data_IF_353635887971
#
_entry.id   IF_353635887971
#
_cell.length_a   1.000
_cell.length_b   1.000
_cell.length_c   1.000
_cell.angle_alpha   90.00
_cell.angle_beta   90.00
_cell.angle_gamma   90.00
#
_symmetry.space_group_name_H-M   'P 1'
#
loop_
_entity.id
_entity.type
_entity.pdbx_description
1 polymer ?
#
# COMPACT_ATOMS: atom_id res chain seq x y z
N UNK A 1 -7.37 -3.07 -39.23
CA UNK A 1 -8.69 -3.22 -39.03
C UNK A 1 -8.10 -4.27 -37.68
N UNK A 2 -8.62 -3.62 -36.66
CA UNK A 2 -8.46 -3.88 -34.79
C UNK A 2 -9.55 -4.55 -35.09
N UNK A 3 -9.51 -6.44 -34.78
CA UNK A 3 -10.26 -7.06 -33.99
C UNK A 3 -10.54 -6.71 -32.71
N UNK A 4 -11.30 -6.18 -32.12
CA UNK A 4 -11.75 -6.03 -30.59
C UNK A 4 -12.60 -7.28 -30.87
N UNK A 5 -11.84 -8.00 -30.15
CA UNK A 5 -12.66 -9.68 -29.74
C UNK A 5 -13.55 -9.27 -27.86
N UNK A 6 -15.22 -8.80 -28.42
CA UNK A 6 -15.81 -8.80 -27.23
C UNK A 6 -16.02 -9.88 -26.55
N UNK A 7 -15.32 -10.54 -25.58
CA UNK A 7 -15.63 -11.38 -24.75
C UNK A 7 -16.02 -11.27 -22.88
N UNK A 8 -17.63 -11.17 -22.84
CA UNK A 8 -18.35 -11.54 -21.63
C UNK A 8 -18.05 -10.27 -21.17
N UNK A 9 -19.48 -9.42 -20.88
CA UNK A 9 -20.32 -8.40 -19.85
C UNK A 9 -19.77 -9.33 -18.22
N UNK A 10 -19.22 -8.99 -17.42
CA UNK A 10 -19.08 -9.19 -16.14
C UNK A 10 -19.54 -8.56 -15.47
N UNK A 11 -20.58 -8.58 -15.35
CA UNK A 11 -21.59 -8.41 -13.93
C UNK A 11 -21.24 -9.11 -13.10
N UNK A 12 -20.94 -7.43 -11.88
CA UNK A 12 -20.68 -8.57 -10.21
C UNK A 12 -21.15 -7.78 -9.74
N UNK A 13 -22.12 -7.57 -8.55
CA UNK A 13 -22.50 -6.82 -7.03
C UNK A 13 -22.77 -7.39 -6.16
N UNK A 14 -22.57 -6.68 -5.24
CA UNK A 14 -23.03 -6.90 -3.75
C UNK A 14 -22.82 -6.13 -2.91
N UNK A 15 -24.46 -5.54 -2.72
CA UNK A 15 -24.30 -4.38 -1.75
C UNK A 15 -23.70 -3.36 -1.06
N UNK A 16 -24.00 -2.79 -2.07
CA UNK A 16 -23.83 -0.71 -1.00
C UNK A 16 -23.25 0.00 -2.29
N UNK A 17 -23.97 0.87 -3.06
CA UNK A 17 -24.05 1.76 -4.09
C UNK A 17 -22.89 2.18 -4.38
N UNK A 18 -22.41 2.10 -5.45
CA UNK A 18 -21.63 2.36 -6.35
C UNK A 18 -21.94 2.19 -7.76
N UNK A 19 -22.08 3.43 -8.88
CA UNK A 19 -22.18 2.85 -10.49
C UNK A 19 -21.57 1.58 -11.15
N UNK A 20 -21.85 0.74 -11.31
CA UNK A 20 -21.33 -0.09 -12.26
C UNK A 20 -20.65 -0.16 -13.41
N UNK A 21 -19.14 -0.22 -13.35
CA UNK A 21 -18.43 0.35 -14.25
C UNK A 21 -18.37 -0.98 -15.10
N UNK A 22 -18.59 -0.91 -15.87
CA UNK A 22 -17.78 -2.44 -17.21
C UNK A 22 -16.81 -2.51 -17.47
N UNK A 23 -15.75 -2.81 -17.16
CA UNK A 23 -14.52 -3.16 -17.37
C UNK A 23 -14.39 -4.01 -18.44
N UNK A 24 -13.74 -3.83 -19.94
CA UNK A 24 -13.41 -4.91 -20.95
C UNK A 24 -11.93 -4.99 -20.64
N UNK A 25 -11.64 -6.37 -20.62
CA UNK A 25 -10.21 -6.75 -20.45
C UNK A 25 -10.00 -6.93 -22.05
N UNK A 26 -8.44 -6.75 -22.17
CA UNK A 26 -8.00 -6.50 -23.52
C UNK A 26 -7.21 -8.09 -23.37
N UNK A 27 -7.71 -8.97 -23.91
CA UNK A 27 -7.30 -10.07 -24.39
C UNK A 27 -6.24 -9.53 -25.53
N UNK A 28 -4.62 -9.57 -25.57
CA UNK A 28 -4.29 -9.46 -26.56
C UNK A 28 -4.05 -10.99 -27.34
N UNK A 29 -4.01 -11.02 -28.71
CA UNK A 29 -3.82 -12.06 -29.51
C UNK A 29 -2.58 -12.31 -29.84
N UNK A 30 -1.69 -12.27 -29.46
CA UNK A 30 -0.56 -12.43 -29.75
C UNK A 30 0.63 -11.56 -29.61
N UNK A 31 0.32 -9.86 -29.19
CA UNK A 31 1.44 -9.03 -28.86
C UNK A 31 1.51 -8.32 -27.70
N UNK A 32 2.43 -7.78 -27.44
CA UNK A 32 2.73 -7.19 -26.13
C UNK A 32 1.63 -6.07 -26.40
N UNK A 33 0.77 -5.86 -25.04
CA UNK A 33 0.20 -4.42 -24.74
C UNK A 33 0.65 -3.88 -23.43
N UNK A 34 0.81 -3.13 -23.64
CA UNK A 34 1.76 -1.74 -22.94
C UNK A 34 0.73 -1.09 -22.28
N UNK A 35 -0.46 -1.00 -22.42
CA UNK A 35 -1.50 -0.29 -21.93
C UNK A 35 -2.07 -0.77 -21.04
N UNK A 36 -2.12 -0.18 -19.54
CA UNK A 36 -2.56 -1.06 -18.27
C UNK A 36 -3.76 -0.89 -18.41
N UNK A 37 -5.01 -2.18 -18.20
CA UNK A 37 -6.56 -1.74 -18.17
C UNK A 37 -6.76 -1.02 -17.19
N UNK A 38 -7.50 -0.37 -16.79
CA UNK A 38 -7.81 -0.22 -15.48
C UNK A 38 -8.95 -1.03 -15.12
N UNK A 39 -8.18 -0.84 -13.78
CA UNK A 39 -8.66 -2.09 -12.32
C UNK A 39 -10.38 -1.46 -12.36
N UNK A 40 -11.37 -2.82 -12.07
CA UNK A 40 -12.80 -2.92 -11.75
C UNK A 40 -12.81 -2.34 -10.58
N UNK A 41 -13.86 -1.47 -10.31
CA UNK A 41 -14.13 -0.71 -8.63
C UNK A 41 -14.48 -1.38 -7.68
N UNK A 42 -15.04 -3.26 -7.91
CA UNK A 42 -15.11 -3.98 -7.18
C UNK A 42 -13.86 -4.74 -6.72
N UNK A 43 -12.42 -4.15 -7.19
CA UNK A 43 -10.81 -4.69 -6.89
C UNK A 43 -10.60 -3.63 -6.02
N UNK A 44 -10.72 -2.44 -5.82
CA UNK A 44 -10.35 -1.12 -5.14
C UNK A 44 -10.67 -1.48 -3.58
N UNK A 45 -9.83 -1.25 -2.71
CA UNK A 45 -9.78 -1.38 -1.36
C UNK A 45 -9.70 -2.62 -1.04
N UNK A 46 -9.06 -3.46 -1.90
CA UNK A 46 -9.38 -5.38 -1.74
C UNK A 46 -7.86 -5.95 -1.29
N UNK A 47 -8.09 -6.93 -0.82
CA UNK A 47 -6.58 -7.13 -0.84
C UNK A 47 -6.18 -8.23 -1.66
N UNK A 48 -7.11 -8.44 -2.69
CA UNK A 48 -6.85 -8.88 -4.06
C UNK A 48 -6.54 -8.50 -5.11
N UNK A 49 -6.52 -6.97 -5.13
CA UNK A 49 -6.09 -6.16 -5.80
C UNK A 49 -4.66 -6.30 -6.68
N UNK A 50 -3.94 -6.46 -6.14
CA UNK A 50 -2.44 -7.10 -6.56
C UNK A 50 -2.26 -8.19 -7.41
N UNK A 51 -2.59 -9.57 -6.40
CA UNK A 51 -2.76 -10.83 -6.52
C UNK A 51 -3.85 -11.87 -6.22
N UNK A 52 -4.90 -12.52 -6.82
CA UNK A 52 -5.59 -13.47 -6.19
C UNK A 52 -4.88 -14.65 -6.41
N UNK A 53 -4.78 -15.51 -5.70
CA UNK A 53 -4.10 -16.76 -5.08
C UNK A 53 -4.91 -17.70 -5.68
N UNK A 54 -6.42 -17.50 -5.04
CA UNK A 54 -7.12 -18.29 -4.86
C UNK A 54 -8.06 -18.89 -6.84
N UNK A 55 -7.24 -18.09 -7.52
CA UNK A 55 -7.90 -18.46 -9.18
C UNK A 55 -6.94 -18.06 -10.19
N UNK A 56 -6.11 -19.00 -9.60
CA UNK A 56 -4.81 -19.87 -10.37
C UNK A 56 -5.32 -20.88 -11.44
N UNK A 57 -5.22 -20.19 -12.45
CA UNK A 57 -6.00 -21.49 -13.75
C UNK A 57 -7.50 -21.37 -14.29
N UNK A 58 -7.98 -20.45 -13.52
CA UNK A 58 -9.30 -20.31 -13.94
C UNK A 58 -9.68 -19.15 -15.22
N UNK A 59 -10.58 -19.53 -15.82
CA UNK A 59 -11.27 -18.15 -16.81
C UNK A 59 -12.20 -17.19 -16.46
N UNK A 60 -12.64 -17.72 -14.57
CA UNK A 60 -13.15 -16.49 -13.89
C UNK A 60 -12.45 -15.23 -13.80
N UNK A 61 -12.77 -14.11 -14.06
CA UNK A 61 -11.56 -12.91 -13.86
C UNK A 61 -11.90 -12.24 -12.49
N UNK A 62 -10.88 -12.00 -11.71
CA UNK A 62 -11.09 -11.30 -11.01
C UNK A 62 -9.64 -10.49 -11.64
N UNK A 63 -9.99 -9.51 -11.85
CA UNK A 63 -8.93 -8.19 -11.99
C UNK A 63 -8.01 -7.89 -11.09
N UNK A 64 -6.83 -8.98 -10.70
CA UNK A 64 -5.81 -8.07 -9.83
C UNK A 64 -4.55 -7.78 -11.08
N UNK A 65 -3.85 -7.17 -10.71
CA UNK A 65 -3.14 -6.23 -11.54
C UNK A 65 -1.99 -7.38 -12.49
N UNK A 66 -1.32 -8.53 -11.58
CA UNK A 66 -0.99 -9.76 -11.71
C UNK A 66 -1.51 -9.99 -13.25
N UNK A 67 -2.79 -10.33 -12.90
CA UNK A 67 -3.50 -11.34 -13.63
C UNK A 67 -3.54 -10.54 -15.60
N UNK A 68 -3.72 -9.07 -14.85
CA UNK A 68 -4.21 -8.05 -15.99
C UNK A 68 -2.83 -8.28 -16.92
N UNK A 69 -1.86 -7.53 -16.35
CA UNK A 69 -0.37 -7.89 -16.83
C UNK A 69 0.01 -9.11 -17.71
N UNK A 70 -0.53 -10.25 -17.36
CA UNK A 70 -0.27 -11.70 -17.63
C UNK A 70 -1.12 -11.89 -18.39
N UNK A 71 -2.14 -10.91 -18.74
CA UNK A 71 -3.52 -11.32 -19.87
C UNK A 71 -2.72 -10.06 -21.49
N UNK A 72 -2.40 -9.22 -20.83
CA UNK A 72 -1.36 -8.26 -21.79
C UNK A 72 -0.64 -8.39 -22.46
N UNK A 73 0.56 -9.41 -21.78
CA UNK A 73 1.95 -9.72 -21.94
C UNK A 73 2.17 -11.30 -22.28
N UNK A 74 0.97 -11.95 -22.66
CA UNK A 74 0.61 -13.17 -23.25
C UNK A 74 1.61 -13.73 -24.52
N UNK A 75 1.64 -12.39 -25.42
CA UNK A 75 1.88 -12.67 -26.73
C UNK A 75 3.78 -11.92 -26.15
N UNK A 76 4.25 -12.04 -25.60
CA UNK A 76 5.56 -11.42 -24.85
C UNK A 76 5.84 -11.93 -23.60
N UNK A 77 7.56 -11.93 -23.56
CA UNK A 77 8.41 -12.60 -22.77
C UNK A 77 8.51 -11.32 -21.52
N UNK A 78 7.62 -10.32 -21.17
CA UNK A 78 8.16 -9.75 -20.40
C UNK A 78 7.35 -10.34 -18.64
N UNK A 79 7.98 -10.51 -17.83
CA UNK A 79 8.40 -10.97 -16.65
C UNK A 79 7.25 -10.14 -15.75
N UNK A 80 6.63 -10.47 -14.61
CA UNK A 80 5.48 -10.02 -13.88
C UNK A 80 6.04 -8.71 -13.44
N UNK A 81 5.80 -7.68 -12.93
CA UNK A 81 6.36 -6.48 -11.89
C UNK A 81 6.32 -7.35 -10.04
N UNK A 82 7.80 -7.38 -9.78
CA UNK A 82 7.85 -7.99 -8.50
C UNK A 82 7.20 -7.42 -7.91
N UNK A 83 6.77 -5.82 -8.00
CA UNK A 83 5.46 -5.46 -6.88
C UNK A 83 4.13 -6.18 -6.65
N UNK A 84 3.89 -7.02 -7.50
CA UNK A 84 2.87 -7.53 -7.31
C UNK A 84 2.45 -8.48 -6.69
N UNK A 85 3.25 -9.63 -6.98
CA UNK A 85 3.43 -11.18 -5.89
C UNK A 85 4.23 -10.89 -4.79
N UNK A 86 5.71 -9.66 -5.02
CA UNK A 86 6.32 -9.92 -3.62
C UNK A 86 5.77 -8.76 -3.01
N UNK A 87 6.23 -7.80 -3.59
CA UNK A 87 5.77 -6.49 -2.29
C UNK A 87 4.50 -6.06 -1.90
N UNK A 88 3.94 -5.71 -2.66
CA UNK A 88 2.49 -5.44 -2.68
C UNK A 88 1.63 -6.29 -1.91
N UNK A 89 1.59 -7.97 -2.49
CA UNK A 89 0.66 -8.58 -1.98
C UNK A 89 0.89 -9.50 -0.38
N UNK A 90 2.87 -9.29 -0.43
CA UNK A 90 3.22 -9.32 1.01
C UNK A 90 2.42 -8.63 2.25
N UNK A 91 2.46 -7.36 1.66
CA UNK A 91 2.32 -6.11 2.41
C UNK A 91 0.72 -6.07 2.92
N UNK A 92 0.19 -6.14 1.92
CA UNK A 92 -1.22 -5.69 2.14
C UNK A 92 -2.33 -7.16 2.66
N UNK A 93 -1.41 -8.42 2.70
CA UNK A 93 -2.00 -10.05 3.13
C UNK A 93 -1.58 -9.54 4.85
N UNK A 94 -0.44 -9.06 4.99
CA UNK A 94 0.48 -8.70 6.33
C UNK A 94 -0.29 -7.85 7.21
N UNK A 95 -0.84 -6.55 6.79
CA UNK A 95 -1.35 -5.41 7.26
C UNK A 95 -2.70 -6.24 7.32
N UNK A 96 -3.53 -6.93 6.61
CA UNK A 96 -5.14 -7.52 6.46
C UNK A 96 -4.76 -8.62 7.97
N UNK A 97 -4.14 -9.37 8.04
CA UNK A 97 -3.98 -10.69 8.35
C UNK A 97 -3.56 -10.89 10.01
N UNK A 98 -2.21 -10.04 9.63
CA UNK A 98 -1.73 -9.66 11.29
C UNK A 98 -1.68 -7.98 11.98
N UNK A 99 -1.73 -7.10 11.26
CA UNK A 99 -1.88 -5.89 12.16
C UNK A 99 -2.94 -5.23 11.84
N UNK A 100 -4.10 -5.93 11.62
CA UNK A 100 -5.12 -5.62 11.98
C UNK A 100 -5.77 -6.01 12.94
N UNK A 101 -5.03 -7.14 13.69
CA UNK A 101 -6.33 -8.05 14.53
C UNK A 101 -5.67 -7.13 16.13
N UNK A 102 -4.88 -6.17 15.84
CA UNK A 102 -4.03 -5.35 17.20
C UNK A 102 -4.77 -3.80 17.22
N UNK A 103 -4.88 -3.68 16.13
CA UNK A 103 -5.17 -1.93 15.86
C UNK A 103 -6.52 -1.96 16.85
N UNK A 104 -6.68 -0.49 17.30
CA UNK A 104 -8.14 0.14 17.81
C UNK A 104 -9.24 0.02 16.31
N UNK A 105 -10.34 0.30 16.94
CA UNK A 105 -11.01 0.67 15.61
C UNK A 105 -11.08 2.03 14.90
N UNK A 106 -10.42 3.08 15.27
CA UNK A 106 -9.23 3.85 14.55
C UNK A 106 -9.17 3.55 13.47
N UNK A 107 -7.43 2.94 14.32
CA UNK A 107 -6.68 1.93 13.45
C UNK A 107 -6.72 1.48 12.59
N UNK A 108 -8.09 0.29 12.72
CA UNK A 108 -8.83 -0.89 11.69
C UNK A 108 -9.52 0.25 10.25
N UNK A 109 -10.27 1.46 10.77
CA UNK A 109 -10.73 2.26 9.67
C UNK A 109 -9.72 3.23 8.79
N UNK A 110 -8.65 3.31 9.74
CA UNK A 110 -7.40 4.09 8.88
C UNK A 110 -6.77 2.62 7.48
N UNK A 111 -6.69 1.35 8.28
CA UNK A 111 -5.77 0.77 7.51
C UNK A 111 -6.87 0.27 6.41
N UNK A 112 -8.16 0.24 5.97
CA UNK A 112 -9.48 -0.14 4.89
C UNK A 112 -8.70 1.27 4.30
N UNK A 113 -8.87 2.69 4.68
CA UNK A 113 -8.94 3.85 4.22
C UNK A 113 -7.61 3.89 3.48
N UNK A 114 -6.46 3.76 3.81
CA UNK A 114 -5.31 3.54 2.99
C UNK A 114 -5.20 2.64 2.19
N UNK A 115 -5.74 1.74 2.57
CA UNK A 115 -5.33 0.90 1.48
C UNK A 115 -6.39 0.94 -0.03
N UNK A 116 -7.63 1.76 0.17
CA UNK A 116 -8.47 2.16 -0.53
C UNK A 116 -7.54 3.35 -1.59
N UNK A 117 -6.95 4.17 -0.84
CA UNK A 117 -6.47 5.40 -1.71
C UNK A 117 -4.96 4.69 -1.68
N UNK A 118 -4.28 3.99 -1.28
CA UNK A 118 -2.96 3.22 -2.40
C UNK A 118 -3.20 2.79 -3.64
N UNK A 119 -4.35 2.16 -3.62
CA UNK A 119 -5.05 1.16 -4.83
C UNK A 119 -5.37 2.61 -6.15
N UNK A 120 -6.55 3.24 -4.93
CA UNK A 120 -6.82 4.32 -6.06
C UNK A 120 -5.27 5.66 -6.94
N UNK A 121 -4.58 5.81 -5.92
CA UNK A 121 -3.53 6.57 -6.36
C UNK A 121 -2.47 5.74 -7.19
N UNK A 122 -2.68 4.19 -7.39
CA UNK A 122 -2.35 3.33 -8.47
C UNK A 122 -2.97 3.50 -9.72
N UNK A 123 -3.94 3.64 -8.94
CA UNK A 123 -4.87 3.57 -10.41
C UNK A 123 -4.86 4.70 -11.81
N UNK A 124 -4.56 6.18 -10.46
CA UNK A 124 -4.36 7.48 -10.96
C UNK A 124 -3.22 7.66 -11.64
N UNK A 125 -2.40 6.91 -11.18
CA UNK A 125 -0.57 6.93 -11.80
C UNK A 125 -1.05 6.12 -13.15
N UNK A 126 -1.40 4.94 -13.39
CA UNK A 126 -1.30 4.25 -14.95
C UNK A 126 -1.77 5.21 -15.66
N UNK A 127 -3.09 5.99 -15.25
CA UNK A 127 -4.08 6.71 -16.10
C UNK A 127 -3.07 7.95 -16.47
N UNK A 128 -2.18 8.57 -15.79
CA UNK A 128 -1.49 9.42 -16.12
C UNK A 128 -0.41 9.16 -16.66
N UNK A 129 0.40 7.95 -16.53
CA UNK A 129 1.83 7.12 -17.57
C UNK A 129 1.43 6.86 -18.81
N UNK A 130 -0.29 7.07 -19.33
CA UNK A 130 -0.61 6.86 -20.89
C UNK A 130 -0.25 8.13 -21.18
N UNK A 131 0.10 9.13 -20.97
CA UNK A 131 0.12 10.58 -21.31
C UNK A 131 1.43 11.39 -20.58
N UNK A 132 1.65 11.39 -20.09
CA UNK A 132 2.89 11.98 -19.11
C UNK A 132 3.67 11.04 -18.53
N UNK A 133 5.46 11.30 -18.62
CA UNK A 133 6.14 10.43 -18.39
C UNK A 133 6.60 10.65 -16.72
N UNK A 134 5.66 11.87 -15.87
CA UNK A 134 5.87 12.55 -14.94
C UNK A 134 4.50 12.17 -14.21
N UNK A 135 4.27 11.01 -13.35
CA UNK A 135 3.02 10.71 -11.91
C UNK A 135 3.07 11.76 -11.14
N UNK A 136 2.00 12.25 -10.69
CA UNK A 136 1.28 13.33 -9.29
C UNK A 136 0.58 12.02 -9.04
N UNK A 137 0.86 11.95 -7.26
CA UNK A 137 -0.19 11.54 -6.56
C UNK A 137 -0.45 13.07 -5.73
N UNK A 138 -2.03 13.18 -5.57
CA UNK A 138 -2.77 14.51 -5.35
C UNK A 138 -3.39 14.07 -4.08
N UNK A 139 -2.79 14.54 -2.70
CA UNK A 139 -3.20 14.17 -1.65
C UNK A 139 -4.59 14.87 -1.29
N UNK A 140 -5.97 14.22 -1.35
CA UNK A 140 -7.12 14.81 -0.80
C UNK A 140 -7.19 16.40 0.35
N UNK A 141 -6.54 15.55 1.60
CA UNK A 141 -6.17 16.26 2.39
C UNK A 141 -5.14 17.49 2.70
N UNK A 142 -4.07 16.79 1.84
CA UNK A 142 -3.08 18.57 1.95
C UNK A 142 -2.36 18.20 0.78
N UNK A 143 -2.53 19.26 0.26
CA UNK A 143 -1.51 19.03 -0.79
C UNK A 143 -0.02 19.39 -1.34
N UNK A 144 0.59 19.82 0.08
CA UNK A 144 1.73 19.74 0.64
C UNK A 144 2.65 18.33 0.57
N UNK A 145 1.77 17.43 0.43
CA UNK A 145 2.54 16.02 1.02
C UNK A 145 2.70 15.30 -0.54
N UNK A 146 1.39 15.96 -1.61
CA UNK A 146 2.00 15.42 -2.86
C UNK A 146 3.00 15.05 -3.75
N UNK A 147 2.99 13.93 -4.20
CA UNK A 147 4.11 13.67 -4.54
C UNK A 147 4.37 13.36 -6.32
N UNK A 148 5.71 13.77 -6.95
CA UNK A 148 6.22 13.62 -7.96
C UNK A 148 7.09 12.63 -8.09
N UNK A 149 6.47 11.50 -9.26
CA UNK A 149 7.84 10.49 -9.50
C UNK A 149 7.77 10.96 -11.05
N UNK A 150 8.91 10.30 -11.41
CA UNK A 150 9.33 10.09 -12.97
C UNK A 150 9.16 8.42 -13.35
N UNK A 151 8.42 8.49 -14.23
CA UNK A 151 8.06 6.68 -14.56
C UNK A 151 8.95 6.43 -15.71
N UNK A 152 10.14 7.34 -15.66
CA UNK A 152 11.08 7.45 -17.36
C UNK A 152 10.66 7.18 -18.49
N UNK A 153 9.60 6.70 -18.54
CA UNK A 153 9.15 5.95 -20.10
C UNK A 153 7.11 6.76 -20.00
N UNK A 154 6.85 6.63 -21.53
CA UNK A 154 5.91 6.70 -21.43
C UNK A 154 4.92 5.50 -22.00
N UNK A 155 3.75 5.29 -20.95
CA UNK A 155 3.69 3.59 -20.99
C UNK A 155 4.91 3.03 -20.86
N UNK A 156 3.95 1.59 -20.61
CA UNK A 156 4.93 0.52 -19.34
C UNK A 156 6.18 1.09 -18.73
N UNK A 157 5.34 1.61 -17.12
CA UNK A 157 5.53 2.10 -16.29
C UNK A 157 5.91 0.52 -15.47
N UNK A 158 4.89 -0.53 -15.75
CA UNK A 158 5.07 -1.82 -15.21
C UNK A 158 5.99 -2.39 -15.55
N UNK A 159 6.92 -2.35 -16.51
CA UNK A 159 7.99 -2.86 -17.59
C UNK A 159 9.37 -2.26 -17.04
N UNK A 160 9.50 -1.11 -15.62
CA UNK A 160 10.62 -0.99 -15.20
C UNK A 160 10.32 -1.13 -13.49
N UNK A 161 10.78 -2.52 -12.64
CA UNK A 161 10.47 -2.53 -11.72
C UNK A 161 11.14 -1.92 -10.83
N UNK A 162 12.16 -1.17 -10.96
CA UNK A 162 12.69 -0.39 -10.33
C UNK A 162 11.83 0.92 -10.31
N UNK A 163 11.18 1.64 -11.41
CA UNK A 163 10.88 2.99 -11.27
C UNK A 163 9.01 2.67 -11.47
N UNK A 164 8.76 1.21 -11.11
CA UNK A 164 7.46 1.08 -10.92
C UNK A 164 7.10 0.74 -9.36
N UNK A 165 8.21 0.44 -8.79
CA UNK A 165 8.44 0.20 -7.56
C UNK A 165 8.66 1.78 -6.68
N UNK A 166 9.26 2.92 -7.23
CA UNK A 166 9.76 4.43 -6.95
C UNK A 166 8.23 5.09 -6.99
N UNK A 167 7.55 4.82 -7.88
CA UNK A 167 6.26 5.17 -8.52
C UNK A 167 5.10 4.86 -7.49
N UNK A 168 5.04 3.26 -7.22
CA UNK A 168 4.15 2.67 -6.02
C UNK A 168 4.34 3.54 -4.77
N UNK A 169 5.62 3.14 -3.94
CA UNK A 169 6.05 4.09 -2.68
C UNK A 169 5.46 5.76 -3.10
N UNK A 170 5.88 6.01 -3.75
CA UNK A 170 5.69 7.93 -4.18
C UNK A 170 3.96 8.35 -3.92
N UNK A 171 3.13 6.51 -3.78
CA UNK A 171 1.86 6.77 -3.39
C UNK A 171 1.40 6.95 -2.06
N UNK A 172 2.55 6.80 -1.27
CA UNK A 172 2.23 5.92 0.52
C UNK A 172 1.79 7.42 1.03
N UNK A 173 2.61 8.47 1.52
CA UNK A 173 2.29 9.69 1.92
C UNK A 173 1.14 10.20 1.95
N UNK A 174 0.58 10.26 0.74
CA UNK A 174 -0.57 10.74 0.46
C UNK A 174 -1.78 9.80 0.60
N UNK A 175 -1.46 8.74 0.36
CA UNK A 175 -2.25 7.77 0.94
C UNK A 175 -2.80 7.09 2.51
N UNK A 176 -1.73 7.22 3.37
CA UNK A 176 -1.60 7.08 4.50
C UNK A 176 -2.58 8.37 5.41
N UNK A 177 -1.72 9.83 5.00
CA UNK A 177 -2.68 11.01 5.69
C UNK A 177 -4.18 11.14 4.93
N UNK A 178 -4.49 10.29 4.10
CA UNK A 178 -5.75 10.46 3.25
C UNK A 178 -6.63 9.93 4.24
N UNK A 179 -5.97 8.45 4.31
CA UNK A 179 -6.58 7.35 5.36
C UNK A 179 -6.66 7.99 6.50
N UNK A 180 -6.38 8.73 6.73
CA UNK A 180 -6.30 9.65 8.51
C UNK A 180 -5.18 9.51 9.57
N UNK A 181 -4.31 8.92 8.92
CA UNK A 181 -2.99 8.27 10.09
C UNK A 181 -2.71 9.31 10.89
N UNK A 182 -2.88 10.42 10.62
CA UNK A 182 -2.99 11.36 11.53
C UNK A 182 -3.26 11.63 13.15
N UNK A 183 -4.83 10.79 12.86
CA UNK A 183 -5.73 10.52 13.80
C UNK A 183 -5.51 9.10 15.04
N UNK A 184 -4.63 8.26 14.39
CA UNK A 184 -4.35 7.08 14.88
C UNK A 184 -3.97 7.27 16.63
N UNK A 185 -3.51 6.54 17.56
CA UNK A 185 -3.28 6.29 18.89
C UNK A 185 -1.70 5.80 18.70
N UNK A 186 -1.08 6.08 19.61
CA UNK A 186 0.51 5.80 19.71
C UNK A 186 0.52 4.46 19.69
N UNK A 187 0.15 3.50 19.67
CA UNK A 187 -0.18 1.92 19.63
C UNK A 187 -0.58 1.72 18.17
N UNK A 188 -1.10 2.04 17.79
CA UNK A 188 -1.68 1.74 16.31
C UNK A 188 -0.50 1.87 15.50
N UNK A 189 -0.17 3.38 15.75
CA UNK A 189 1.53 4.17 14.81
C UNK A 189 2.36 2.89 14.90
N UNK A 190 2.81 2.79 16.11
CA UNK A 190 3.73 1.63 16.13
C UNK A 190 3.83 0.25 16.36
N UNK A 191 2.39 -0.49 16.14
CA UNK A 191 2.12 -1.74 15.00
C UNK A 191 2.15 -1.26 13.13
N UNK A 192 1.64 -0.18 13.10
CA UNK A 192 1.76 0.00 11.61
C UNK A 192 3.63 -0.38 11.34
N UNK A 193 4.26 0.83 12.21
CA UNK A 193 5.88 0.68 11.69
C UNK A 193 6.40 -0.35 11.83
N UNK A 194 5.81 -1.12 12.78
CA UNK A 194 6.76 -2.82 12.55
C UNK A 194 5.98 -3.58 12.30
N UNK A 195 5.18 -3.47 11.04
CA UNK A 195 4.52 -4.42 9.87
C UNK A 195 5.45 -4.93 8.81
N UNK A 196 6.28 -3.44 8.21
CA UNK A 196 7.54 -4.37 7.69
C UNK A 196 8.60 -5.15 7.93
N UNK A 197 9.61 -6.03 7.10
CA UNK A 197 10.38 -7.06 8.11
C UNK A 197 11.28 -5.61 8.70
N UNK A 198 11.88 -5.94 9.10
CA UNK A 198 13.17 -5.34 9.91
C UNK A 198 14.08 -4.95 8.87
N UNK A 199 14.80 -6.11 8.25
CA UNK A 199 15.82 -5.86 7.20
C UNK A 199 15.09 -4.80 5.68
N UNK A 200 14.28 -4.54 5.74
CA UNK A 200 13.78 -3.40 5.41
C UNK A 200 13.77 -1.99 5.41
N UNK A 201 14.23 -2.28 6.84
CA UNK A 201 14.72 -0.64 7.28
C UNK A 201 16.47 -0.51 7.56
N UNK A 202 16.79 -1.72 7.32
CA UNK A 202 18.49 -2.07 7.78
C UNK A 202 19.73 -2.33 6.06
N UNK A 203 18.68 -2.74 5.05
CA UNK A 203 19.30 -2.86 4.14
C UNK A 203 19.85 -2.19 2.90
N UNK A 204 20.13 -2.66 1.72
CA UNK A 204 20.52 -1.65 0.42
C UNK A 204 18.78 -0.88 -0.23
N UNK A 205 17.88 -1.31 0.43
CA UNK A 205 17.04 -0.64 0.48
C UNK A 205 16.05 -0.01 1.06
N UNK A 206 16.91 0.76 1.76
CA UNK A 206 16.41 1.34 2.84
C UNK A 206 16.13 2.66 2.59
N UNK A 207 17.38 3.28 1.57
CA UNK A 207 17.60 4.36 0.69
C UNK A 207 16.47 4.84 0.28
N UNK A 208 15.38 3.88 -0.82
CA UNK A 208 14.53 4.42 -1.75
C UNK A 208 13.10 5.05 -2.09
N UNK A 209 12.54 4.95 -0.44
CA UNK A 209 11.16 5.98 -0.39
C UNK A 209 10.63 5.53 0.88
N UNK A 210 10.74 4.30 1.65
CA UNK A 210 9.82 3.76 2.65
C UNK A 210 10.52 4.91 3.90
N UNK A 211 11.71 5.31 4.22
CA UNK A 211 12.07 6.23 5.27
C UNK A 211 11.02 7.56 5.19
N UNK A 212 11.74 8.10 3.79
CA UNK A 212 10.90 9.19 3.30
C UNK A 212 9.51 9.61 3.65
N UNK A 213 8.63 7.82 3.02
CA UNK A 213 7.11 8.22 3.16
C UNK A 213 6.47 8.13 4.59
N UNK A 214 7.62 7.15 5.13
CA UNK A 214 6.74 7.30 6.72
C UNK A 214 7.52 8.75 7.49
N UNK A 215 8.69 8.93 7.08
CA UNK A 215 9.21 10.62 7.77
C UNK A 215 7.85 11.47 7.60
N UNK A 216 7.69 11.46 6.09
CA UNK A 216 6.37 13.17 5.91
C UNK A 216 4.82 12.44 6.82
N UNK A 217 4.77 11.35 7.16
CA UNK A 217 3.52 11.10 7.85
C UNK A 217 3.84 11.37 9.40
N UNK A 218 5.00 11.17 9.79
CA UNK A 218 5.44 11.70 11.41
C UNK A 218 6.25 13.00 11.41
N UNK A 219 6.09 13.71 10.31
CA UNK A 219 6.38 14.74 10.21
C UNK A 219 4.53 15.76 10.56
N UNK A 220 3.99 15.10 9.56
CA UNK A 220 2.43 15.69 9.83
C UNK A 220 2.24 15.94 11.46
N UNK A 221 2.49 14.33 11.95
CA UNK A 221 2.07 13.83 13.63
C UNK A 221 3.17 15.17 14.14
N UNK A 222 4.54 15.84 14.02
CA UNK A 222 5.26 16.69 14.22
C UNK A 222 4.63 17.99 13.85
N UNK A 223 3.88 17.90 13.24
CA UNK A 223 3.32 19.63 12.81
C UNK A 223 1.86 19.86 13.57
N UNK A 224 1.57 18.74 14.32
CA UNK A 224 -0.05 18.67 14.91
C UNK A 224 0.24 19.77 16.25
N UNK A 225 -1.36 20.32 17.24
CA UNK A 225 -0.94 20.75 18.27
C UNK A 225 0.35 20.38 19.05
N UNK A 226 -0.18 20.92 20.13
CA UNK A 226 0.57 21.01 21.08
C UNK A 226 0.19 19.97 22.37
N UNK A 227 -0.75 20.46 22.48
CA UNK A 227 -2.00 19.57 23.02
C UNK A 227 -1.86 17.73 22.95
N UNK A 228 -2.26 17.62 21.44
CA UNK A 228 -1.95 16.19 20.70
C UNK A 228 -0.81 15.68 21.36
N UNK A 229 0.33 16.60 20.95
CA UNK A 229 1.99 16.15 20.94
C UNK A 229 1.78 15.47 22.84
N UNK A 230 1.82 16.60 23.59
CA UNK A 230 1.69 16.00 24.98
C UNK A 230 0.91 14.82 25.43
N UNK A 231 -0.46 14.60 24.46
CA UNK A 231 -0.88 13.80 24.78
C UNK A 231 0.15 12.09 24.09
N UNK A 232 0.43 11.94 23.11
CA UNK A 232 0.81 10.55 22.22
C UNK A 232 2.15 11.09 23.11
N UNK A 233 3.14 11.82 23.68
CA UNK A 233 4.24 11.84 24.42
C UNK A 233 4.25 10.97 25.70
N UNK A 234 2.68 10.87 26.68
CA UNK A 234 2.14 10.59 27.76
C UNK A 234 1.77 8.66 26.89
N UNK A 235 0.81 8.57 26.08
CA UNK A 235 0.62 7.47 25.31
C UNK A 235 2.23 6.36 25.79
N UNK A 236 2.84 7.08 24.74
CA UNK A 236 4.19 6.61 24.42
C UNK A 236 5.09 5.73 25.89
N UNK A 237 5.22 7.03 26.59
CA UNK A 237 5.35 6.97 28.39
C UNK A 237 4.81 5.71 28.83
N UNK A 238 3.32 5.65 28.60
CA UNK A 238 2.60 4.38 29.51
C UNK A 238 3.10 2.86 28.73
N UNK A 239 3.30 2.95 27.71
CA UNK A 239 3.59 1.99 26.93
C UNK A 239 5.08 1.91 27.34
N UNK A 240 6.30 2.65 26.86
CA UNK A 240 7.32 2.49 27.98
C UNK A 240 7.53 1.47 29.01
N UNK A 241 6.64 2.30 30.07
CA UNK A 241 6.02 1.87 31.52
C UNK A 241 5.59 0.50 31.26
N UNK A 242 5.10 0.13 30.62
CA UNK A 242 4.35 -1.45 30.37
C UNK A 242 3.01 -1.85 29.73
N UNK A 243 2.41 -0.57 30.02
CA UNK A 243 0.97 -0.61 29.35
C UNK A 243 0.91 -0.89 28.15
N UNK A 244 0.24 -1.99 28.10
CA UNK A 244 0.05 -2.18 26.60
C UNK A 244 1.01 -2.85 25.47
N UNK A 245 2.71 -3.12 26.53
CA UNK A 245 3.33 -3.91 25.53
C UNK A 245 3.03 -5.47 25.50
N UNK A 246 2.48 -6.22 25.74
CA UNK A 246 2.16 -7.51 25.79
C UNK A 246 1.14 -7.62 24.41
N UNK A 247 0.53 -6.46 24.25
CA UNK A 247 0.22 -6.80 22.72
C UNK A 247 0.91 -6.25 21.66
N UNK A 248 2.12 -5.73 21.92
CA UNK A 248 3.05 -5.61 21.32
C UNK A 248 3.97 -6.64 20.77
N UNK A 249 4.26 -7.18 21.81
CA UNK A 249 4.79 -7.99 22.22
C UNK A 249 4.63 -9.35 21.24
N UNK A 250 3.34 -10.05 21.28
CA UNK A 250 2.65 -10.90 20.70
C UNK A 250 2.45 -10.36 19.43
N UNK A 251 2.08 -9.18 18.63
CA UNK A 251 2.03 -8.53 17.92
C UNK A 251 3.65 -9.00 16.86
N UNK A 252 4.47 -8.31 17.49
CA UNK A 252 6.14 -8.99 16.87
C UNK A 252 6.33 -10.50 17.07
N UNK A 253 5.81 -11.14 18.05
CA UNK A 253 6.24 -12.82 17.79
C UNK A 253 4.93 -13.15 16.57
N UNK A 254 3.50 -12.43 16.22
CA UNK A 254 2.86 -13.14 15.40
C UNK A 254 3.82 -12.45 13.57
N UNK A 255 4.22 -11.36 13.91
CA UNK A 255 4.29 -10.40 12.32
C UNK A 255 5.95 -11.03 12.11
N UNK A 256 6.25 -11.11 12.91
CA UNK A 256 7.89 -11.84 12.95
C UNK A 256 8.81 -12.79 12.92
N UNK A 257 7.97 -14.01 13.81
CA UNK A 257 8.30 -14.97 14.90
C UNK A 257 9.25 -15.43 15.56
N UNK A 258 9.07 -13.80 16.14
CA UNK A 258 10.91 -13.86 16.72
C UNK A 258 10.03 -13.08 18.09
N UNK A 259 10.44 -13.60 19.38
CA UNK A 259 10.02 -12.92 20.68
C UNK A 259 11.08 -12.09 20.98
N UNK A 260 10.57 -11.01 21.22
CA UNK A 260 11.83 -10.13 22.06
C UNK A 260 11.50 -9.79 23.39
N UNK A 261 12.55 -10.37 24.33
CA UNK A 261 12.23 -9.81 25.33
C UNK A 261 11.63 -8.41 25.58
N UNK A 262 11.05 -8.03 26.87
CA UNK A 262 10.62 -6.45 27.07
C UNK A 262 11.82 -5.57 27.14
N UNK A 263 12.68 -6.07 27.98
CA UNK A 263 14.11 -4.86 27.68
C UNK A 263 14.49 -4.63 26.10
N UNK A 264 14.45 -5.50 25.86
CA UNK A 264 15.09 -5.11 24.19
C UNK A 264 13.58 -4.85 22.83
N UNK A 265 12.61 -4.98 23.43
CA UNK A 265 11.47 -4.17 22.76
C UNK A 265 11.51 -2.57 23.10
N UNK A 266 11.49 -2.49 24.46
CA UNK A 266 11.53 -1.53 25.07
C UNK A 266 12.53 -0.16 24.20
N UNK A 267 13.91 -0.77 23.83
CA UNK A 267 15.13 -0.12 23.47
C UNK A 267 14.27 -0.02 21.94
N UNK A 268 14.21 -0.84 21.70
CA UNK A 268 13.68 -0.78 20.10
C UNK A 268 12.86 0.07 19.65
N UNK A 269 11.66 0.71 21.00
CA UNK A 269 10.30 1.39 20.58
C UNK A 269 11.22 2.58 20.95
N UNK A 270 12.20 2.87 21.79
CA UNK A 270 13.02 4.06 22.09
C UNK A 270 13.46 4.68 20.82
N UNK A 271 14.34 3.75 20.55
CA UNK A 271 14.99 3.64 18.86
C UNK A 271 14.67 4.27 18.09
N UNK A 272 13.29 3.51 17.77
CA UNK A 272 12.68 4.31 16.55
C UNK A 272 11.66 5.65 17.01
N UNK A 273 11.32 5.58 17.85
CA UNK A 273 10.30 5.96 18.34
C UNK A 273 10.30 7.66 19.10
N UNK A 274 11.53 7.41 20.16
CA UNK A 274 12.15 8.37 21.40
C UNK A 274 12.23 9.58 20.81
N UNK A 275 12.76 9.81 19.87
CA UNK A 275 12.98 11.33 18.84
C UNK A 275 11.48 12.27 18.41
N UNK A 276 10.67 11.17 18.55
CA UNK A 276 9.44 11.84 17.64
C UNK A 276 8.59 12.58 18.81
N UNK A 277 8.72 11.90 19.86
CA UNK A 277 7.98 12.12 21.24
C UNK A 277 8.06 13.28 21.95
N UNK A 278 9.50 13.33 22.03
CA UNK A 278 10.36 14.26 22.93
C UNK A 278 10.45 15.32 22.26
#
# INVERSE_FOLDING_TARGET
MNDIVDLTKITSGLAGMQSQTTVVQHLSNDRCDIDVTPAPDSAIGTVDYYYDKKKTGGTAGWLSRKCDFENRHRGCQHEVPDYYEGYGDKYIRRFTDITYKYLSAVGKAWLEDARYYLQVYMEDGFKQNTSSKTVTTKSQVDPSISSRVSAASFKGLELNGRNFRMFAFGTHPAAYIDGGFINMGVKDLILVCLTPDMKEWTGEGRADTFDQAFEVGMYLVRATSLWKKTKMAAEFAAILAGYGLDDIEDFVHEAHGVRLPRKRLRGLLQNIFGSIWS
#
